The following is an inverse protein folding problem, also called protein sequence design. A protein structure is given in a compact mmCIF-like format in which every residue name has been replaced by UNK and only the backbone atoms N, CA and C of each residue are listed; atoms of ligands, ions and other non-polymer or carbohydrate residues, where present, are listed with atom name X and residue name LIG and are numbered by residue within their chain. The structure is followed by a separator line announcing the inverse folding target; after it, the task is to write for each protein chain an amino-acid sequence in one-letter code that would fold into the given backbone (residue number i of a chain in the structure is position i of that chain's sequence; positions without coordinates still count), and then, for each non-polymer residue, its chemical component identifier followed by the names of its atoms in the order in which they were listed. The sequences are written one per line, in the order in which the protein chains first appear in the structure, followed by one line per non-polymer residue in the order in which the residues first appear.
data_IF_964950709541
#
_entry.id   IF_964950709541
#
_cell.length_a   1.000
_cell.length_b   1.000
_cell.length_c   1.000
_cell.angle_alpha   90.00
_cell.angle_beta   90.00
_cell.angle_gamma   90.00
#
_symmetry.space_group_name_H-M   'P 1'
#
loop_
_entity.id
_entity.type
_entity.pdbx_description
1 polymer ?
#
# COMPACT_ATOMS: atom_id res chain seq x y z
N UNK A 1 31.12 51.47 73.09
CA UNK A 1 31.78 52.15 71.66
C UNK A 1 32.02 50.63 71.14
N UNK A 2 30.72 50.50 70.03
CA UNK A 2 30.34 48.81 69.63
C UNK A 2 30.92 48.99 68.54
N UNK A 3 31.80 48.73 67.56
CA UNK A 3 31.76 48.48 66.10
C UNK A 3 30.73 47.33 65.67
N UNK A 4 30.04 47.99 63.99
CA UNK A 4 29.39 47.27 63.83
C UNK A 4 30.38 46.43 62.72
N UNK A 5 31.02 44.88 62.60
CA UNK A 5 31.19 43.94 61.67
C UNK A 5 29.80 43.89 60.54
N UNK A 6 30.24 44.46 59.64
CA UNK A 6 29.34 44.17 57.89
C UNK A 6 29.74 42.90 57.36
N UNK A 7 28.92 41.99 57.89
CA UNK A 7 29.32 40.38 56.95
C UNK A 7 28.65 40.56 55.95
N UNK A 8 29.77 40.57 54.25
CA UNK A 8 29.55 40.24 53.11
C UNK A 8 29.17 38.83 52.78
N UNK A 9 27.54 38.81 52.73
CA UNK A 9 27.12 37.33 52.09
C UNK A 9 27.90 36.84 50.49
N UNK A 10 28.54 35.93 50.68
CA UNK A 10 29.25 35.22 49.22
C UNK A 10 27.73 34.63 49.23
N UNK A 11 27.17 34.40 47.31
CA UNK A 11 26.12 33.59 47.13
C UNK A 11 26.74 32.18 46.53
N UNK A 12 26.42 31.65 47.69
CA UNK A 12 26.84 29.70 47.18
C UNK A 12 26.37 29.32 45.62
N UNK A 13 27.14 29.24 44.57
CA UNK A 13 26.69 29.05 43.61
C UNK A 13 26.71 27.40 43.68
N UNK A 14 25.56 26.57 44.09
CA UNK A 14 25.64 25.05 43.59
C UNK A 14 25.59 24.77 42.39
N UNK A 15 26.78 24.33 41.73
CA UNK A 15 26.82 23.84 41.07
C UNK A 15 26.51 22.44 41.12
N UNK A 16 25.09 22.26 40.51
CA UNK A 16 24.42 20.91 40.34
C UNK A 16 25.55 20.28 38.96
N UNK A 17 26.17 19.35 39.65
CA UNK A 17 26.87 18.38 38.37
C UNK A 17 25.43 17.47 37.82
N UNK A 18 25.17 17.95 36.68
CA UNK A 18 24.39 17.10 35.84
C UNK A 18 24.99 16.11 35.18
N UNK A 19 25.31 14.75 36.29
CA UNK A 19 25.99 14.17 35.39
C UNK A 19 24.71 13.29 34.25
N UNK A 20 24.97 13.55 33.38
CA UNK A 20 24.23 13.62 32.11
C UNK A 20 24.92 12.13 31.48
N UNK A 21 24.26 11.17 32.21
CA UNK A 21 23.96 9.81 31.73
C UNK A 21 23.71 9.47 30.94
N UNK A 22 24.92 10.11 29.88
CA UNK A 22 24.52 8.98 28.30
C UNK A 22 24.39 7.44 29.10
N UNK A 23 22.99 7.15 29.59
CA UNK A 23 22.54 6.03 29.09
C UNK A 23 22.66 5.59 27.34
N UNK A 24 23.71 5.58 26.91
CA UNK A 24 23.51 4.72 25.55
C UNK A 24 22.90 3.47 26.49
N UNK A 25 21.30 3.35 25.80
CA UNK A 25 20.49 2.30 25.92
C UNK A 25 20.92 0.77 25.31
N UNK A 26 22.16 0.27 25.56
CA UNK A 26 22.63 -0.92 25.48
C UNK A 26 21.92 -1.73 26.49
N UNK A 27 20.20 -1.62 25.72
CA UNK A 27 19.61 -2.51 25.97
C UNK A 27 19.92 -4.01 25.57
N UNK A 28 20.23 -4.70 26.59
CA UNK A 28 20.84 -6.23 26.58
C UNK A 28 20.58 -6.62 25.30
N UNK A 29 21.09 -6.71 24.15
CA UNK A 29 20.53 -7.10 22.80
C UNK A 29 20.77 -8.89 22.83
N UNK A 30 19.56 -8.77 23.48
CA UNK A 30 19.31 -10.44 23.23
C UNK A 30 19.54 -11.33 21.93
N UNK A 31 19.27 -12.80 22.10
CA UNK A 31 19.39 -13.34 20.34
C UNK A 31 17.67 -13.17 19.88
N UNK A 32 17.12 -12.35 20.01
CA UNK A 32 15.74 -12.31 19.69
C UNK A 32 15.70 -11.19 18.71
N UNK A 33 14.96 -10.88 17.99
CA UNK A 33 13.94 -10.13 16.95
C UNK A 33 13.02 -10.03 16.73
N UNK A 34 12.81 -8.96 16.99
CA UNK A 34 10.91 -8.39 16.91
C UNK A 34 10.48 -8.49 16.06
N UNK A 35 9.37 -8.88 15.49
CA UNK A 35 8.94 -9.17 13.89
C UNK A 35 7.54 -8.29 14.05
N UNK A 36 7.37 -6.72 13.61
CA UNK A 36 6.01 -6.48 13.13
C UNK A 36 6.29 -5.74 11.75
N UNK A 37 5.06 -6.89 11.01
CA UNK A 37 4.65 -6.65 9.62
C UNK A 37 3.33 -6.15 9.16
N UNK A 38 3.04 -5.37 8.26
CA UNK A 38 1.33 -5.40 7.57
C UNK A 38 2.13 -5.88 6.38
N UNK A 39 0.92 -6.42 5.88
CA UNK A 39 0.50 -7.11 4.40
C UNK A 39 -0.13 -5.58 3.89
N UNK A 40 0.38 -5.04 2.38
CA UNK A 40 -0.66 -4.33 1.62
C UNK A 40 -0.63 -4.98 -0.16
N UNK A 41 -1.49 -4.73 -0.18
CA UNK A 41 -1.82 -4.35 -2.27
C UNK A 41 -1.68 -2.81 -2.24
N UNK A 42 -1.19 -2.87 -3.11
CA UNK A 42 -0.65 -1.32 -4.34
C UNK A 42 -1.51 -1.45 -5.49
N UNK A 43 -2.24 -0.42 -5.82
CA UNK A 43 -3.10 -0.83 -6.90
C UNK A 43 -2.80 0.49 -7.60
N UNK A 44 -2.07 0.40 -8.82
CA UNK A 44 -1.44 1.20 -9.67
C UNK A 44 -2.14 1.34 -10.68
N UNK A 45 -3.12 1.07 -11.03
CA UNK A 45 -3.99 1.36 -12.11
C UNK A 45 -5.74 1.25 -11.72
N UNK A 46 -6.58 1.66 -12.01
CA UNK A 46 -7.76 1.39 -12.00
C UNK A 46 -8.34 0.35 -12.38
N UNK A 47 -9.57 -0.38 -11.69
CA UNK A 47 -10.07 -1.60 -12.02
C UNK A 47 -11.92 -1.85 -12.11
N UNK A 48 -12.21 -2.60 -12.49
CA UNK A 48 -13.84 -2.10 -13.17
C UNK A 48 -14.70 -3.21 -11.70
N UNK A 49 -14.27 -4.23 -10.77
CA UNK A 49 -14.76 -4.52 -10.23
C UNK A 49 -14.40 -4.34 -8.86
N UNK A 50 -15.12 -4.56 -7.35
CA UNK A 50 -15.01 -4.44 -6.60
C UNK A 50 -14.31 -5.42 -5.93
N UNK A 51 -12.69 -5.89 -5.64
CA UNK A 51 -11.89 -6.59 -5.01
C UNK A 51 -12.20 -7.10 -3.96
N UNK A 52 -12.46 -8.54 -3.27
CA UNK A 52 -11.59 -9.04 -1.81
C UNK A 52 -10.31 -9.41 -1.92
N UNK A 53 -9.57 -9.10 -1.18
CA UNK A 53 -8.63 -9.30 -0.97
C UNK A 53 -7.98 -10.18 0.45
N UNK A 54 -8.25 -11.54 0.60
CA UNK A 54 -7.44 -12.18 1.70
C UNK A 54 -6.15 -12.06 1.58
N UNK A 55 -5.73 -11.69 3.20
CA UNK A 55 -4.10 -11.82 3.37
C UNK A 55 -3.75 -12.84 4.62
N UNK A 56 -3.05 -13.99 4.37
CA UNK A 56 -3.09 -14.31 5.52
C UNK A 56 -1.02 -13.75 5.76
N UNK A 57 -0.81 -14.06 7.01
CA UNK A 57 0.59 -13.79 7.63
C UNK A 57 1.09 -14.76 8.49
N UNK A 58 2.10 -15.07 8.57
CA UNK A 58 2.67 -15.86 10.11
C UNK A 58 4.14 -15.48 10.08
N UNK A 59 4.78 -16.05 11.37
CA UNK A 59 5.65 -16.04 11.69
C UNK A 59 6.42 -17.55 12.40
N UNK A 60 7.39 -18.16 11.95
CA UNK A 60 7.85 -19.66 12.20
C UNK A 60 9.49 -19.10 12.67
N UNK A 61 9.56 -19.63 13.67
CA UNK A 61 10.99 -19.42 14.53
C UNK A 61 11.65 -21.10 14.08
N UNK A 62 10.78 -22.10 14.97
CA UNK A 62 10.80 -23.53 15.01
C UNK A 62 9.51 -24.48 14.98
N UNK A 63 8.80 -23.67 14.23
CA UNK A 63 7.47 -24.06 14.07
C UNK A 63 6.87 -22.39 14.48
N UNK A 64 5.51 -22.33 13.22
CA UNK A 64 4.50 -21.43 13.38
C UNK A 64 4.22 -21.08 14.66
N UNK A 65 4.32 -19.78 14.63
CA UNK A 65 4.51 -19.50 16.64
C UNK A 65 3.08 -18.25 16.37
N UNK A 66 3.41 -17.77 15.36
CA UNK A 66 1.98 -16.62 15.45
C UNK A 66 1.31 -16.98 13.74
N UNK A 67 -0.29 -16.44 13.34
CA UNK A 67 -0.94 -16.43 12.49
C UNK A 67 -1.89 -15.45 12.02
N UNK A 68 -2.02 -15.29 11.07
CA UNK A 68 -3.33 -14.22 10.95
C UNK A 68 -3.77 -14.86 9.59
N UNK A 69 -5.38 -14.49 9.40
CA UNK A 69 -6.08 -14.85 8.74
C UNK A 69 -6.79 -13.63 7.97
N UNK A 70 -7.30 -12.66 7.46
CA UNK A 70 -7.88 -11.64 7.25
C UNK A 70 -8.43 -11.60 6.09
N UNK A 71 -9.83 -10.90 5.71
CA UNK A 71 -9.85 -9.83 4.79
C UNK A 71 -10.38 -8.19 4.76
N UNK A 72 -9.90 -7.74 3.08
CA UNK A 72 -10.14 -6.43 3.36
C UNK A 72 -10.90 -6.16 1.48
N UNK A 73 -11.91 -5.17 1.49
CA UNK A 73 -11.75 -5.11 0.49
C UNK A 73 -11.74 -3.31 -0.50
N UNK A 74 -11.43 -3.42 -1.57
CA UNK A 74 -10.90 -2.77 -2.24
C UNK A 74 -12.27 -2.04 -3.43
N UNK A 75 -12.70 -0.97 -3.28
CA UNK A 75 -13.62 -0.36 -4.34
C UNK A 75 -13.00 -0.06 -5.85
N UNK A 76 -13.91 -0.49 -6.77
CA UNK A 76 -13.64 -0.25 -7.93
C UNK A 76 -13.10 1.21 -8.37
N UNK A 77 -12.00 1.42 -9.12
CA UNK A 77 -11.89 2.67 -9.77
C UNK A 77 -10.99 3.50 -9.07
N UNK A 78 -10.54 2.62 -8.03
CA UNK A 78 -9.86 3.89 -6.53
C UNK A 78 -8.05 3.07 -7.06
N UNK A 79 -7.34 3.72 -6.73
CA UNK A 79 -5.70 3.50 -7.02
C UNK A 79 -5.19 3.99 -5.48
N UNK A 80 -3.71 3.31 -5.06
CA UNK A 80 -3.12 3.15 -4.06
C UNK A 80 -3.25 2.07 -3.33
N UNK A 81 -2.66 2.47 -1.88
CA UNK A 81 -1.80 1.41 -1.15
C UNK A 81 -3.14 1.05 -0.09
N UNK A 82 -3.28 0.13 0.17
CA UNK A 82 -4.39 -1.05 0.74
C UNK A 82 -4.01 -2.14 2.15
N UNK A 83 -3.98 -2.05 3.01
CA UNK A 83 -3.09 -2.64 4.18
C UNK A 83 -4.44 -3.35 5.09
N UNK A 84 -3.95 -4.72 5.43
CA UNK A 84 -4.72 -5.30 6.22
C UNK A 84 -3.56 -5.20 7.81
N UNK A 85 -3.93 -5.89 8.73
CA UNK A 85 -3.54 -5.77 10.05
C UNK A 85 -2.05 -6.22 10.38
N UNK A 86 -1.39 -5.54 11.45
CA UNK A 86 0.11 -5.68 11.90
C UNK A 86 0.09 -7.52 12.23
N UNK A 87 1.21 -8.07 11.63
CA UNK A 87 1.34 -9.20 12.48
C UNK A 87 2.78 -9.01 13.09
N UNK A 88 2.22 -9.38 14.74
CA UNK A 88 3.80 -9.40 15.65
C UNK A 88 3.96 -10.68 16.26
N UNK A 89 5.56 -10.46 16.25
CA UNK A 89 6.25 -11.96 16.86
C UNK A 89 7.52 -11.70 17.01
N UNK A 90 8.32 -12.97 17.43
CA UNK A 90 9.19 -12.99 17.96
C UNK A 90 10.42 -13.88 17.71
N UNK A 91 11.25 -13.85 16.86
CA UNK A 91 12.38 -14.95 15.95
C UNK A 91 13.45 -15.27 17.10
N UNK A 92 13.86 -15.94 17.69
CA UNK A 92 15.67 -16.13 18.12
C UNK A 92 16.26 -16.69 16.78
N UNK A 93 17.29 -16.03 16.51
CA UNK A 93 18.46 -14.93 15.41
C UNK A 93 17.74 -15.66 13.73
N UNK A 94 17.00 -16.56 13.76
CA UNK A 94 16.66 -16.81 12.37
C UNK A 94 15.26 -17.74 12.10
N UNK A 95 14.84 -17.12 11.35
CA UNK A 95 13.39 -17.39 11.31
C UNK A 95 12.62 -17.10 9.70
N UNK A 96 11.27 -17.02 9.47
CA UNK A 96 10.90 -16.70 8.61
C UNK A 96 9.43 -15.92 8.90
N UNK A 97 9.48 -14.79 7.83
CA UNK A 97 8.01 -14.46 8.16
C UNK A 97 7.21 -14.26 6.75
N UNK A 98 6.56 -15.25 6.81
CA UNK A 98 5.32 -15.63 5.45
C UNK A 98 4.33 -14.24 5.31
N UNK A 99 3.70 -14.55 3.87
CA UNK A 99 2.43 -13.30 3.28
C UNK A 99 2.38 -14.14 2.53
N UNK A 100 0.64 -14.07 2.59
CA UNK A 100 0.27 -14.62 0.93
C UNK A 100 -1.29 -13.82 0.92
N UNK A 101 -1.29 -13.35 -0.33
CA UNK A 101 -2.57 -12.47 -0.95
C UNK A 101 -3.02 -13.50 -2.17
N UNK A 102 -4.82 -12.96 -1.82
CA UNK A 102 -5.35 -13.87 -2.61
C UNK A 102 -6.71 -12.83 -2.86
N UNK A 103 -6.08 -12.10 -4.13
CA UNK A 103 -6.88 -11.66 -5.11
C UNK A 103 -8.21 -11.97 -5.63
N UNK A 104 -9.86 -11.44 -5.11
CA UNK A 104 -10.89 -12.57 -6.15
C UNK A 104 -11.99 -11.14 -6.04
N UNK A 105 -12.46 -11.15 -7.30
CA UNK A 105 -14.06 -10.22 -6.92
C UNK A 105 -14.89 -11.11 -6.18
N UNK A 106 -16.04 -9.78 -5.89
CA UNK A 106 -17.15 -10.47 -4.97
C UNK A 106 -18.24 -11.94 -5.47
N UNK A 107 -17.91 -12.10 -6.74
CA UNK A 107 -18.41 -13.14 -7.83
C UNK A 107 -17.58 -14.95 -8.00
N UNK A 108 -16.08 -14.43 -7.08
CA UNK A 108 -15.21 -15.35 -6.97
C UNK A 108 -14.16 -15.29 -8.03
N UNK A 109 -14.56 -14.66 -8.98
CA UNK A 109 -13.30 -14.79 -10.39
C UNK A 109 -11.62 -14.19 -9.72
N UNK A 110 -10.79 -15.11 -9.90
CA UNK A 110 -9.26 -14.89 -9.12
C UNK A 110 -8.67 -13.86 -10.09
N UNK A 111 -8.22 -12.68 -9.85
CA UNK A 111 -7.48 -11.93 -10.20
C UNK A 111 -5.88 -12.20 -10.14
N UNK A 112 -5.45 -11.93 -8.98
CA UNK A 112 -4.24 -12.78 -8.52
C UNK A 112 -4.17 -13.22 -6.78
N UNK A 113 -2.93 -14.46 -6.97
CA UNK A 113 -2.49 -15.30 -5.87
C UNK A 113 -1.34 -15.03 -5.98
N UNK A 114 -0.38 -14.98 -4.80
CA UNK A 114 0.73 -14.69 -4.82
C UNK A 114 1.04 -15.07 -3.07
N UNK A 115 2.38 -15.87 -2.74
CA UNK A 115 2.88 -16.10 -1.37
C UNK A 115 4.32 -15.93 -1.78
N UNK A 116 4.82 -15.64 -0.61
CA UNK A 116 6.21 -15.23 -0.30
C UNK A 116 6.35 -14.91 1.19
N UNK A 117 7.56 -15.62 1.50
CA UNK A 117 7.75 -15.01 2.88
C UNK A 117 9.49 -14.25 2.84
N UNK A 118 9.84 -13.44 3.82
CA UNK A 118 11.03 -12.84 4.26
C UNK A 118 11.66 -14.04 5.31
N UNK A 119 13.37 -14.43 5.37
CA UNK A 119 14.11 -14.72 6.13
C UNK A 119 14.35 -13.61 7.09
N UNK A 120 14.19 -14.05 8.13
CA UNK A 120 14.41 -12.46 9.03
C UNK A 120 15.44 -13.29 10.02
N UNK A 121 16.39 -12.30 10.20
CA UNK A 121 17.68 -12.57 11.08
C UNK A 121 17.44 -11.84 12.48
N UNK A 122 17.07 -12.16 13.30
CA UNK A 122 17.16 -11.46 14.67
C UNK A 122 18.29 -10.62 15.68
N UNK A 123 19.47 -9.83 15.35
CA UNK A 123 20.18 -9.70 16.14
C UNK A 123 20.33 -9.08 17.42
N UNK A 124 19.10 -8.94 17.71
CA UNK A 124 18.88 -7.80 18.84
C UNK A 124 18.69 -6.34 18.49
N UNK A 125 18.21 -5.60 18.81
CA UNK A 125 17.46 -4.04 18.46
C UNK A 125 17.63 -3.48 17.01
N UNK A 126 18.36 -4.40 16.07
CA UNK A 126 18.19 -4.25 14.97
C UNK A 126 18.04 -5.95 13.97
N UNK A 127 17.21 -5.77 12.96
CA UNK A 127 17.11 -7.14 12.35
C UNK A 127 16.91 -6.81 10.75
N UNK A 128 17.53 -7.86 9.96
CA UNK A 128 17.76 -8.06 8.48
C UNK A 128 16.32 -9.00 8.01
N UNK A 129 15.78 -8.09 6.91
CA UNK A 129 14.86 -8.72 6.05
C UNK A 129 15.22 -9.35 5.08
N UNK A 130 14.97 -10.45 4.41
CA UNK A 130 15.39 -11.00 3.11
C UNK A 130 14.37 -11.52 2.35
N UNK A 131 13.35 -10.99 1.24
CA UNK A 131 12.64 -11.23 1.28
C UNK A 131 12.69 -12.38 -0.23
N UNK A 132 11.53 -13.20 -0.30
CA UNK A 132 11.99 -14.28 -1.95
C UNK A 132 10.68 -13.93 -2.74
N UNK A 133 11.10 -12.83 -3.15
CA UNK A 133 10.46 -12.39 -4.41
C UNK A 133 9.85 -13.44 -5.47
N UNK A 134 10.24 -14.08 -5.46
CA UNK A 134 10.32 -15.17 -6.69
C UNK A 134 9.97 -14.78 -8.07
N UNK A 135 11.40 -14.04 -8.50
CA UNK A 135 11.17 -13.03 -9.85
C UNK A 135 10.07 -12.00 -9.88
N UNK A 136 9.44 -12.15 -8.84
CA UNK A 136 8.35 -10.64 -9.14
C UNK A 136 8.76 -9.38 -8.40
N UNK A 137 9.96 -8.81 -8.67
CA UNK A 137 10.21 -7.76 -8.34
C UNK A 137 9.42 -6.32 -7.91
N UNK A 138 9.05 -5.75 -7.46
CA UNK A 138 8.26 -4.55 -7.49
C UNK A 138 8.91 -3.22 -6.79
N UNK A 139 10.25 -3.44 -6.36
CA UNK A 139 10.29 -1.92 -5.89
C UNK A 139 10.67 -0.81 -6.38
N UNK A 140 11.22 -0.93 -7.67
CA UNK A 140 11.09 0.24 -8.10
C UNK A 140 10.34 0.40 -9.54
N UNK A 141 9.58 -0.57 -10.08
CA UNK A 141 8.27 -0.32 -10.78
C UNK A 141 7.99 -1.51 -11.14
N UNK A 142 7.01 -1.51 -11.58
CA UNK A 142 6.06 -3.04 -12.28
C UNK A 142 5.65 -3.79 -10.82
N UNK A 143 4.91 -5.16 -11.54
CA UNK A 143 4.02 -5.92 -10.88
C UNK A 143 4.98 -6.98 -10.20
N UNK A 144 4.58 -7.24 -8.72
CA UNK A 144 5.05 -8.25 -8.14
C UNK A 144 5.31 -7.84 -6.45
N UNK A 145 6.23 -8.54 -6.02
CA UNK A 145 6.22 -8.21 -4.08
C UNK A 145 7.78 -7.31 -3.88
N UNK A 146 7.77 -6.44 -2.75
CA UNK A 146 9.01 -5.83 -2.35
C UNK A 146 8.09 -5.86 -0.66
N UNK A 147 9.55 -5.78 0.09
CA UNK A 147 9.40 -4.91 1.89
C UNK A 147 9.42 -3.51 1.24
N UNK A 148 8.79 -2.43 2.54
CA UNK A 148 9.24 -1.34 2.84
C UNK A 148 9.33 -0.79 3.85
N UNK A 149 10.34 0.23 4.32
CA UNK A 149 10.63 0.28 5.59
C UNK A 149 10.72 2.14 5.69
N UNK A 150 10.01 3.07 6.13
CA UNK A 150 10.69 4.12 5.79
C UNK A 150 10.27 4.68 4.30
N UNK A 151 11.84 5.33 3.97
CA UNK A 151 11.28 5.86 2.61
C UNK A 151 11.80 4.49 1.61
N UNK A 152 12.58 3.30 2.26
CA UNK A 152 13.07 2.26 1.80
C UNK A 152 12.58 1.50 1.12
N UNK A 153 13.01 0.84 -0.32
CA UNK A 153 12.01 -0.46 -0.94
C UNK A 153 13.04 -1.30 -1.53
N UNK A 154 12.64 -2.37 -1.10
CA UNK A 154 13.58 -4.07 -1.38
C UNK A 154 12.93 -4.82 -2.05
N UNK A 155 13.27 -5.93 -2.83
CA UNK A 155 12.88 -7.14 -3.37
C UNK A 155 13.77 -8.12 -2.85
N UNK A 156 14.51 -7.70 -2.03
CA UNK A 156 15.75 -8.40 -1.04
C UNK A 156 16.04 -8.16 0.26
N UNK A 157 17.18 -7.95 0.20
CA UNK A 157 17.04 -7.26 1.63
C UNK A 157 17.29 -5.88 2.12
N UNK A 158 16.54 -5.76 3.46
CA UNK A 158 16.08 -4.43 3.85
C UNK A 158 17.41 -4.89 5.48
N UNK A 159 18.15 -3.96 5.91
CA UNK A 159 19.05 -4.63 6.73
C UNK A 159 19.03 -2.99 7.73
N UNK A 160 19.61 -3.58 9.00
CA UNK A 160 19.70 -2.85 10.10
C UNK A 160 18.20 -2.29 10.45
N UNK A 161 17.19 -2.64 9.93
CA UNK A 161 15.65 -2.42 10.43
C UNK A 161 15.78 -2.45 11.82
N UNK A 162 15.05 -1.23 12.74
CA UNK A 162 15.40 -1.49 13.74
C UNK A 162 13.84 -2.71 14.59
N UNK A 163 13.91 -2.90 15.87
CA UNK A 163 13.11 -4.18 16.56
C UNK A 163 11.65 -3.24 16.78
N UNK A 164 12.00 -1.99 16.58
CA UNK A 164 10.29 -1.35 16.89
C UNK A 164 9.74 -1.04 15.58
N UNK A 165 10.42 -0.86 14.74
CA UNK A 165 10.30 -0.72 13.09
C UNK A 165 8.73 -1.52 12.74
N UNK A 166 8.33 -1.20 11.98
CA UNK A 166 7.10 -1.78 10.96
C UNK A 166 7.59 -2.19 9.82
N UNK A 167 7.69 -3.13 9.50
CA UNK A 167 8.12 -3.33 7.88
C UNK A 167 6.48 -4.01 6.82
N UNK A 168 6.40 -3.16 6.04
CA UNK A 168 5.13 -3.22 4.81
C UNK A 168 5.76 -4.29 3.82
N UNK A 169 5.06 -5.23 3.94
CA UNK A 169 4.98 -6.65 2.58
C UNK A 169 4.13 -5.77 1.50
N UNK A 170 4.78 -5.57 0.06
CA UNK A 170 3.39 -4.72 -0.65
C UNK A 170 3.45 -5.71 -1.92
N UNK A 171 2.65 -6.12 -2.46
CA UNK A 171 2.08 -6.73 -3.51
C UNK A 171 1.47 -6.22 -4.17
N UNK A 172 1.80 -5.32 -5.65
CA UNK A 172 1.40 -4.56 -6.58
C UNK A 172 0.95 -5.81 -7.57
N UNK A 173 -0.14 -6.51 -7.67
CA UNK A 173 -0.96 -7.23 -8.75
C UNK A 173 -0.80 -6.86 -10.16
N UNK A 174 -1.32 -7.33 -10.78
CA UNK A 174 -1.59 -7.34 -12.72
C UNK A 174 -2.73 -7.53 -12.55
N UNK A 175 -3.45 -6.12 -12.37
CA UNK A 175 -5.25 -6.54 -12.39
C UNK A 175 -5.52 -6.09 -14.04
N UNK A 176 -4.88 -6.20 -15.12
CA UNK A 176 -5.60 -5.91 -16.50
C UNK A 176 -6.37 -7.39 -16.30
N UNK A 177 -7.28 -7.32 -16.64
CA UNK A 177 -7.89 -7.84 -17.22
C UNK A 177 -7.92 -7.79 -18.65
N UNK A 178 -7.95 -9.13 -20.00
CA UNK A 178 -7.74 -8.63 -20.80
C UNK A 178 -8.97 -8.21 -21.83
N UNK A 179 -9.44 -7.44 -20.93
CA UNK A 179 -11.03 -6.77 -21.10
C UNK A 179 -10.70 -5.35 -21.74
N UNK A 180 -10.88 -5.16 -22.81
CA UNK A 180 -10.33 -3.39 -23.60
C UNK A 180 -11.27 -2.45 -22.45
N UNK A 181 -11.54 -2.61 -21.74
CA UNK A 181 -12.31 -1.61 -20.41
C UNK A 181 -11.18 -1.01 -20.12
N UNK A 182 -10.08 -2.14 -19.32
CA UNK A 182 -8.93 -1.21 -18.43
C UNK A 182 -9.35 -1.02 -17.54
N UNK A 183 -10.61 -1.45 -16.58
CA UNK A 183 -10.83 -1.15 -15.64
C UNK A 183 -12.00 0.00 -15.35
N UNK A 184 -11.73 1.02 -15.84
CA UNK A 184 -12.79 2.53 -16.57
C UNK A 184 -13.97 2.09 -16.40
N UNK A 185 -15.35 2.86 -15.63
CA UNK A 185 -16.16 2.67 -15.61
C UNK A 185 -16.94 2.52 -17.22
N UNK A 186 -18.08 1.29 -17.11
CA UNK A 186 -18.47 1.47 -18.47
C UNK A 186 -20.06 2.68 -18.81
N UNK A 187 -20.09 3.06 -20.16
CA UNK A 187 -20.98 3.84 -20.35
C UNK A 187 -22.20 3.46 -19.76
N UNK A 188 -23.24 3.51 -19.85
CA UNK A 188 -24.58 2.88 -19.75
C UNK A 188 -25.80 3.78 -19.61
N UNK A 189 -26.48 4.04 -20.81
CA UNK A 189 -27.66 5.30 -21.47
C UNK A 189 -28.77 5.07 -20.23
N UNK A 190 -29.04 4.58 -19.52
CA UNK A 190 -30.00 4.46 -19.11
C UNK A 190 -29.92 5.06 -17.38
N UNK A 191 -28.59 4.68 -16.75
CA UNK A 191 -28.02 5.35 -15.98
C UNK A 191 -27.81 6.95 -16.00
N UNK A 192 -27.19 7.37 -17.46
CA UNK A 192 -26.99 8.76 -17.25
C UNK A 192 -28.45 9.37 -17.81
N UNK A 193 -29.80 8.70 -17.67
CA UNK A 193 -30.72 9.62 -18.63
C UNK A 193 -31.21 9.64 -16.73
N UNK A 194 -31.42 8.61 -15.84
CA UNK A 194 -31.95 8.61 -14.50
C UNK A 194 -31.10 9.18 -13.94
N UNK A 195 -29.80 9.81 -13.86
CA UNK A 195 -28.87 10.37 -13.11
C UNK A 195 -27.73 9.92 -12.26
N UNK A 196 -28.46 8.47 -12.29
CA UNK A 196 -27.26 7.78 -11.26
C UNK A 196 -25.77 7.59 -11.68
N UNK A 197 -25.55 7.69 -13.02
CA UNK A 197 -24.28 8.05 -13.78
C UNK A 197 -23.80 9.24 -14.30
N UNK A 198 -22.79 9.99 -13.66
CA UNK A 198 -22.71 11.76 -13.71
C UNK A 198 -20.86 11.74 -14.05
N UNK A 199 -20.60 12.20 -15.26
CA UNK A 199 -19.42 12.54 -15.79
C UNK A 199 -18.80 13.69 -15.88
N UNK A 200 -17.82 14.00 -15.27
CA UNK A 200 -17.25 15.57 -15.08
C UNK A 200 -16.62 15.53 -16.84
N UNK A 201 -16.03 16.63 -17.11
CA UNK A 201 -14.96 16.27 -18.07
C UNK A 201 -13.69 16.12 -17.30
N UNK A 202 -12.80 15.18 -18.36
CA UNK A 202 -11.73 14.54 -17.95
C UNK A 202 -12.17 13.46 -17.66
N UNK A 203 -13.18 12.60 -16.98
CA UNK A 203 -13.63 11.53 -16.84
C UNK A 203 -13.17 10.02 -18.22
N UNK A 204 -12.90 9.10 -18.23
CA UNK A 204 -12.51 8.27 -18.46
C UNK A 204 -13.71 7.06 -18.50
N UNK A 205 -14.50 6.45 -20.00
CA UNK A 205 -15.30 5.35 -20.16
C UNK A 205 -14.83 4.61 -21.27
N UNK A 206 -15.53 3.71 -20.42
CA UNK A 206 -15.71 1.89 -22.14
C UNK A 206 -16.87 2.39 -22.28
N UNK A 207 -16.71 2.50 -23.62
CA UNK A 207 -18.09 2.52 -24.87
C UNK A 207 -18.43 0.76 -25.30
N UNK A 208 -19.59 0.36 -24.56
CA UNK A 208 -19.56 -0.93 -24.52
C UNK A 208 -19.65 -1.58 -26.21
N UNK A 209 -20.78 -0.70 -27.10
CA UNK A 209 -21.16 -0.38 -28.45
C UNK A 209 -19.62 -0.36 -29.51
N UNK A 210 -18.57 0.11 -29.16
CA UNK A 210 -17.54 0.18 -30.05
C UNK A 210 -16.34 -0.49 -29.46
N UNK A 211 -16.53 -1.01 -28.20
CA UNK A 211 -15.45 -1.92 -27.25
C UNK A 211 -14.15 -0.71 -27.13
N UNK A 212 -14.27 0.56 -26.57
CA UNK A 212 -13.13 1.67 -26.88
C UNK A 212 -13.76 2.63 -25.30
N UNK A 213 -11.97 3.02 -25.15
CA UNK A 213 -12.36 4.19 -24.18
C UNK A 213 -12.42 5.25 -25.01
N UNK A 214 -13.23 6.62 -23.96
CA UNK A 214 -13.73 7.45 -24.46
C UNK A 214 -13.12 8.73 -23.17
N UNK A 215 -12.93 9.94 -23.04
CA UNK A 215 -12.48 10.97 -22.21
C UNK A 215 -13.58 11.79 -22.35
N UNK A 216 -14.12 12.15 -21.66
CA UNK A 216 -15.48 13.28 -21.69
C UNK A 216 -14.45 14.71 -21.73
N UNK A 217 -14.78 15.10 -22.76
CA UNK A 217 -14.60 16.66 -23.16
C UNK A 217 -15.43 18.03 -22.78
N UNK A 218 -16.58 17.79 -21.98
CA UNK A 218 -17.60 18.77 -21.93
C UNK A 218 -19.02 18.24 -20.81
N UNK A 219 -18.68 18.29 -19.47
CA UNK A 219 -19.69 17.34 -18.69
C UNK A 219 -21.02 17.49 -19.17
N UNK A 220 -21.63 18.76 -19.62
CA UNK A 220 -23.58 18.73 -19.96
C UNK A 220 -23.45 17.69 -21.14
N UNK A 221 -22.60 18.02 -22.33
CA UNK A 221 -22.75 16.68 -23.42
C UNK A 221 -22.20 15.30 -22.89
N UNK A 222 -21.45 15.05 -21.99
CA UNK A 222 -21.37 13.63 -21.43
C UNK A 222 -22.75 13.24 -21.06
N UNK A 223 -23.31 13.88 -20.09
CA UNK A 223 -24.10 13.50 -19.52
C UNK A 223 -25.82 14.21 -20.33
N UNK A 224 -25.84 14.41 -21.67
CA UNK A 224 -26.76 14.60 -22.57
C UNK A 224 -27.31 13.36 -23.19
N UNK A 225 -28.40 13.59 -23.89
CA UNK A 225 -28.76 12.30 -24.35
C UNK A 225 -28.26 11.83 -25.11
N UNK A 226 -28.49 10.24 -25.05
CA UNK A 226 -27.65 9.29 -25.31
C UNK A 226 -27.73 9.31 -26.67
N UNK A 227 -28.69 9.36 -27.00
CA UNK A 227 -29.11 8.88 -28.82
C UNK A 227 -28.22 10.40 -29.67
N UNK A 228 -27.75 11.31 -28.88
CA UNK A 228 -26.86 12.24 -29.17
C UNK A 228 -25.11 12.20 -28.96
N UNK A 229 -25.06 11.44 -27.13
CA UNK A 229 -24.05 12.01 -26.95
C UNK A 229 -23.26 10.85 -26.41
N UNK A 230 -23.63 9.22 -26.48
CA UNK A 230 -23.37 8.14 -25.90
C UNK A 230 -22.01 8.59 -26.71
N UNK A 231 -21.17 7.55 -26.16
CA UNK A 231 -19.46 7.54 -26.22
C UNK A 231 -19.64 6.57 -27.49
N UNK A 232 -18.85 6.67 -28.56
CA UNK A 232 -18.61 6.26 -30.03
C UNK A 232 -19.87 5.69 -30.74
N UNK A 233 -21.31 5.92 -30.26
CA UNK A 233 -22.51 5.71 -30.63
C UNK A 233 -23.26 6.72 -31.60
N UNK A 234 -23.18 7.67 -30.23
CA UNK A 234 -24.26 8.87 -30.25
C UNK A 234 -23.87 10.01 -31.84
N UNK A 235 -25.22 10.32 -32.13
CA UNK A 235 -25.09 11.06 -33.34
C UNK A 235 -23.94 11.94 -33.68
N UNK A 236 -23.83 12.75 -32.69
CA UNK A 236 -22.78 13.62 -31.96
C UNK A 236 -21.86 13.45 -31.05
N UNK A 237 -21.19 12.24 -30.83
CA UNK A 237 -20.86 11.64 -29.24
C UNK A 237 -19.35 12.21 -29.42
N UNK A 238 -18.84 12.94 -30.86
CA UNK A 238 -17.28 13.71 -30.79
C UNK A 238 -17.00 15.23 -30.58
N UNK A 239 -18.32 15.52 -30.46
CA UNK A 239 -18.65 16.82 -29.59
C UNK A 239 -18.30 16.44 -28.08
N UNK A 240 -18.86 15.56 -27.75
CA UNK A 240 -18.71 15.31 -26.01
C UNK A 240 -17.52 14.41 -25.63
N UNK A 241 -16.45 13.65 -26.44
CA UNK A 241 -16.35 12.90 -26.26
C UNK A 241 -14.85 12.42 -26.53
N UNK A 242 -13.30 12.42 -26.69
CA UNK A 242 -12.61 12.04 -27.48
C UNK A 242 -12.35 10.74 -27.20
N UNK A 243 -11.59 10.32 -28.09
CA UNK A 243 -10.65 8.77 -28.19
C UNK A 243 -10.01 9.11 -26.94
N UNK A 244 -10.15 8.11 -26.19
CA UNK A 244 -8.67 7.50 -25.46
C UNK A 244 -7.80 6.53 -25.54
N UNK A 245 -6.53 6.40 -25.58
CA UNK A 245 -5.75 5.30 -25.75
C UNK A 245 -4.70 5.26 -24.48
N UNK A 246 -5.14 4.49 -23.65
CA UNK A 246 -4.32 3.82 -22.80
C UNK A 246 -2.80 4.23 -22.87
N UNK A 247 -1.34 5.14 -22.68
CA UNK A 247 -0.35 5.54 -22.47
C UNK A 247 0.22 4.36 -21.23
N UNK A 248 0.17 2.84 -21.87
CA UNK A 248 1.24 1.85 -21.13
C UNK A 248 2.63 2.69 -21.09
N UNK A 249 3.05 2.89 -19.34
CA UNK A 249 4.11 2.76 -19.59
C UNK A 249 5.05 1.83 -19.36
N UNK A 250 5.63 1.19 -20.01
CA UNK A 250 6.18 -0.09 -20.36
C UNK A 250 7.25 0.01 -19.31
#
# INVERSE_FOLDING_TARGET
MKMKLKYLTIPLISLSANAIANIDDVSVRGPNGYVHQIPCVKITEPFYKDLKVRVKQYVDDSGIEQQTDEFFYINAGTTGSFCGSQINGKIYVNGWVGVSWDITDRAGKQYANFSTRSHFNGEGGNNDWDIEENGQCAAVEGNGVYLEYGSTKSCSKLKNVPDSAVVKAIFVPNLKDDLPDYGYPHYNADDVVEGSQVFKAGDIVYGESTRSLYKCKITNWCNGLPTYYAPGDGLSWNQAWDPYEVKLID
#
